data_IF_626294874736
#
_entry.id   IF_626294874736
#
_cell.length_a   1.000
_cell.length_b   1.000
_cell.length_c   1.000
_cell.angle_alpha   90.00
_cell.angle_beta   90.00
_cell.angle_gamma   90.00
#
_symmetry.space_group_name_H-M   'P 1'
#
loop_
_entity.id
_entity.type
_entity.pdbx_description
1 polymer ?
#
# COMPACT_ATOMS: atom_id res chain seq x y z
N UNK A 1 -10.54 -5.01 16.69
CA UNK A 1 -10.58 -3.30 16.89
C UNK A 1 -9.88 -2.80 15.48
N UNK A 2 -9.40 -3.52 14.54
CA UNK A 2 -9.01 -2.95 12.51
C UNK A 2 -10.69 -2.60 12.41
N UNK A 3 -11.56 -3.24 12.69
CA UNK A 3 -12.79 -2.65 12.30
C UNK A 3 -13.51 -1.51 12.30
N UNK A 4 -12.90 -0.97 13.47
CA UNK A 4 -13.00 0.13 14.43
C UNK A 4 -12.52 1.17 13.87
N UNK A 5 -11.13 1.30 13.69
CA UNK A 5 -9.91 2.17 13.04
C UNK A 5 -10.64 2.25 11.45
N UNK A 6 -11.51 1.87 11.05
CA UNK A 6 -11.58 1.58 9.54
C UNK A 6 -13.18 2.13 9.71
N UNK A 7 -13.69 1.70 10.60
CA UNK A 7 -15.33 2.68 10.20
C UNK A 7 -15.16 4.19 11.03
N UNK A 8 -14.36 4.36 11.75
CA UNK A 8 -14.60 5.84 12.20
C UNK A 8 -13.75 6.53 10.98
N UNK A 9 -12.05 6.23 9.87
CA UNK A 9 -11.59 7.22 9.34
C UNK A 9 -12.80 7.12 7.90
N UNK A 10 -13.31 6.13 7.72
CA UNK A 10 -13.96 6.61 6.81
C UNK A 10 -15.32 7.47 6.56
N UNK A 11 -15.84 7.63 8.15
CA UNK A 11 -17.00 8.66 8.09
C UNK A 11 -16.40 10.19 8.29
N UNK A 12 -14.62 10.43 8.57
CA UNK A 12 -14.15 11.19 8.42
C UNK A 12 -13.91 11.99 7.26
N UNK A 13 -13.06 10.93 6.49
CA UNK A 13 -12.73 11.45 5.35
C UNK A 13 -13.63 10.58 4.23
N UNK A 14 -14.70 11.39 3.50
CA UNK A 14 -15.10 10.49 2.11
C UNK A 14 -14.42 10.55 1.02
N UNK A 15 -13.37 11.27 0.78
CA UNK A 15 -12.70 11.31 -0.20
C UNK A 15 -11.54 10.51 -0.52
N UNK A 16 -11.12 9.31 1.10
CA UNK A 16 -10.38 8.21 0.90
C UNK A 16 -11.10 7.01 0.09
N UNK A 17 -13.07 7.12 0.12
CA UNK A 17 -13.91 5.69 -0.44
C UNK A 17 -12.92 5.13 -1.13
N UNK A 18 -12.10 5.95 -2.57
CA UNK A 18 -11.49 5.02 -3.41
C UNK A 18 -10.37 3.71 -2.97
N UNK A 19 -9.79 4.16 -1.96
CA UNK A 19 -8.78 3.68 -1.50
C UNK A 19 -8.55 2.71 -0.43
N UNK A 20 -10.48 2.74 0.05
CA UNK A 20 -10.58 1.87 1.04
C UNK A 20 -11.34 0.81 -0.54
N UNK A 21 -12.36 0.92 -0.75
CA UNK A 21 -12.95 0.04 -1.49
C UNK A 21 -11.86 -0.41 -2.41
N UNK A 22 -10.80 -0.52 -2.82
CA UNK A 22 -9.74 -0.94 -3.18
C UNK A 22 -9.13 -2.18 -2.14
N UNK A 23 -9.07 -1.71 -0.76
CA UNK A 23 -8.61 -2.72 0.08
C UNK A 23 -10.23 -3.86 0.17
N UNK A 24 -11.21 -3.56 0.31
CA UNK A 24 -12.38 -4.50 0.04
C UNK A 24 -12.18 -5.42 -0.93
N UNK A 25 -11.69 -5.13 -1.87
CA UNK A 25 -11.29 -5.50 -3.01
C UNK A 25 -10.22 -6.41 -3.72
N UNK A 26 -9.54 -5.91 -2.31
CA UNK A 26 -8.08 -6.77 -2.34
C UNK A 26 -8.26 -7.81 -1.53
N UNK A 27 -9.50 -7.63 -0.30
CA UNK A 27 -9.39 -8.93 0.99
C UNK A 27 -10.63 -9.92 0.29
N UNK A 28 -11.54 -9.66 -0.61
CA UNK A 28 -12.30 -10.46 -1.61
C UNK A 28 -11.84 -11.76 -1.48
N UNK A 29 -12.68 -12.64 -1.22
CA UNK A 29 -12.74 -13.97 -1.09
C UNK A 29 -12.10 -14.68 -2.73
N UNK A 30 -11.62 -15.73 -2.86
CA UNK A 30 -10.85 -16.34 -4.12
C UNK A 30 -11.35 -17.33 -4.63
N UNK A 31 -12.49 -17.74 -3.42
CA UNK A 31 -13.09 -19.23 -3.77
C UNK A 31 -13.96 -19.66 -4.87
N UNK A 32 -14.46 -18.33 -5.53
CA UNK A 32 -15.27 -18.73 -6.55
C UNK A 32 -13.86 -18.15 -8.21
N UNK A 33 -12.82 -17.72 -7.72
CA UNK A 33 -12.15 -17.72 -9.02
C UNK A 33 -11.71 -18.78 -9.48
N UNK A 34 -11.73 -18.61 -10.69
CA UNK A 34 -11.56 -20.20 -11.51
C UNK A 34 -9.90 -20.63 -11.89
N UNK A 35 -8.90 -19.32 -11.47
CA UNK A 35 -7.67 -19.99 -10.96
C UNK A 35 -7.48 -20.15 -9.90
N UNK A 36 -8.33 -20.52 -8.84
CA UNK A 36 -7.57 -20.41 -7.58
C UNK A 36 -6.93 -21.70 -7.12
N UNK A 37 -6.74 -22.38 -8.10
CA UNK A 37 -6.36 -23.56 -8.59
C UNK A 37 -4.53 -23.29 -8.76
N UNK A 38 -4.15 -22.45 -9.41
CA UNK A 38 -2.91 -21.79 -9.99
C UNK A 38 -2.34 -20.93 -9.20
N UNK A 39 -2.83 -20.08 -7.98
CA UNK A 39 -2.77 -19.51 -6.92
C UNK A 39 -2.36 -20.39 -5.98
N UNK A 40 -2.95 -21.07 -5.34
CA UNK A 40 -2.65 -22.16 -4.64
C UNK A 40 -1.77 -22.95 -5.20
N UNK A 41 -1.13 -23.26 -6.31
CA UNK A 41 -0.27 -24.03 -6.88
C UNK A 41 1.14 -23.12 -6.66
N UNK A 42 1.12 -22.06 -6.65
CA UNK A 42 2.03 -20.96 -6.65
C UNK A 42 2.72 -20.70 -4.60
N UNK A 43 1.20 -20.40 -4.69
CA UNK A 43 1.59 -20.37 -2.83
C UNK A 43 2.41 -21.57 -2.13
N UNK A 44 1.93 -22.50 -2.59
CA UNK A 44 2.62 -23.97 -1.82
C UNK A 44 4.45 -23.67 -2.18
N UNK A 45 4.58 -23.81 -3.51
CA UNK A 45 5.73 -23.63 -3.75
C UNK A 45 6.22 -22.41 -3.07
N UNK A 46 6.27 -21.42 -3.08
CA UNK A 46 6.76 -20.49 -2.33
C UNK A 46 6.54 -20.59 -0.58
N UNK A 47 5.44 -21.53 0.21
CA UNK A 47 5.26 -22.04 1.29
C UNK A 47 6.69 -22.62 1.44
N UNK A 48 7.29 -24.07 0.67
CA UNK A 48 8.36 -24.72 0.65
C UNK A 48 9.35 -24.17 0.74
N UNK A 49 9.80 -23.19 0.14
CA UNK A 49 10.76 -22.12 -0.56
C UNK A 49 11.09 -21.18 1.20
N UNK A 50 10.04 -20.84 1.90
CA UNK A 50 10.32 -19.73 3.27
C UNK A 50 10.19 -20.70 4.43
N UNK A 51 9.90 -22.13 4.26
CA UNK A 51 9.97 -23.03 5.67
C UNK A 51 9.01 -22.32 6.37
N UNK A 52 7.87 -21.72 6.17
CA UNK A 52 6.97 -21.44 7.08
C UNK A 52 5.65 -22.81 7.22
N UNK A 53 4.97 -23.08 8.32
CA UNK A 53 4.66 -24.12 8.40
C UNK A 53 3.40 -23.95 8.04
N UNK A 54 2.42 -25.61 7.46
CA UNK A 54 2.01 -25.59 7.01
C UNK A 54 0.16 -24.75 6.71
N UNK A 55 -0.20 -24.52 8.12
CA UNK A 55 -1.39 -23.87 7.85
C UNK A 55 -1.07 -22.09 7.75
N UNK A 56 -0.17 -21.60 7.96
CA UNK A 56 -0.05 -20.28 7.73
C UNK A 56 -0.04 -19.27 6.60
N UNK A 57 -0.92 -18.77 6.81
CA UNK A 57 -0.70 -17.25 5.74
C UNK A 57 -1.41 -17.97 4.41
N UNK A 58 -1.98 -18.61 4.39
CA UNK A 58 -2.54 -19.54 2.92
C UNK A 58 -3.70 -18.48 2.10
N UNK A 59 -4.38 -18.03 2.84
CA UNK A 59 -5.49 -16.64 2.48
C UNK A 59 -4.92 -15.48 2.10
N UNK A 60 -3.85 -15.18 2.90
CA UNK A 60 -2.65 -14.28 2.37
C UNK A 60 -2.22 -14.19 1.33
N UNK A 61 -1.55 -15.38 1.11
CA UNK A 61 -0.84 -15.32 0.20
C UNK A 61 -1.52 -15.61 -1.30
N UNK A 62 -2.01 -16.50 -1.33
CA UNK A 62 -3.48 -16.70 -2.39
C UNK A 62 -4.51 -15.34 -2.50
N UNK A 63 -4.35 -14.40 -2.12
CA UNK A 63 -5.35 -12.92 -2.40
C UNK A 63 -4.36 -12.22 -2.87
N UNK A 64 -3.17 -12.17 -2.67
CA UNK A 64 -1.92 -11.33 -2.51
C UNK A 64 -1.45 -11.82 -3.99
N UNK A 65 -1.60 -13.30 -4.46
CA UNK A 65 -1.20 -13.85 -5.58
C UNK A 65 -2.05 -12.96 -6.86
N UNK A 66 -3.26 -13.27 -6.21
CA UNK A 66 -4.54 -12.45 -7.20
C UNK A 66 -4.77 -11.40 -7.36
N UNK A 67 -4.42 -10.31 -6.40
CA UNK A 67 -4.05 -9.16 -6.83
C UNK A 67 -2.84 -7.98 -7.54
N UNK A 68 -1.80 -9.11 -7.25
CA UNK A 68 -0.44 -8.93 -8.34
C UNK A 68 -0.93 -9.15 -9.78
N UNK A 69 -1.45 -10.42 -9.62
CA UNK A 69 -2.39 -10.63 -11.02
C UNK A 69 -1.11 -11.13 -12.23
N UNK A 70 -0.18 -11.98 -12.01
CA UNK A 70 0.91 -12.98 -12.63
C UNK A 70 -0.13 -13.58 -13.99
N UNK A 71 -1.42 -13.96 -13.30
CA UNK A 71 -2.19 -14.62 -14.32
C UNK A 71 -3.40 -13.77 -15.21
N UNK A 72 -3.58 -12.91 -15.28
CA UNK A 72 -4.60 -11.95 -15.45
C UNK A 72 -4.63 -11.73 -16.70
N UNK A 73 -5.95 -11.76 -17.57
CA UNK A 73 -6.51 -12.31 -19.25
C UNK A 73 -6.19 -11.37 -20.02
N UNK A 74 -6.06 -9.45 -19.27
CA UNK A 74 -6.21 -8.80 -19.91
C UNK A 74 -5.71 -7.80 -19.54
N UNK A 75 -3.97 -7.34 -19.50
CA UNK A 75 -3.17 -6.74 -19.62
C UNK A 75 -3.04 -5.01 -19.29
N UNK A 76 -3.87 -4.38 -20.25
CA UNK A 76 -3.93 -3.52 -21.32
C UNK A 76 -4.64 -1.92 -20.78
N UNK A 77 -5.02 -2.23 -19.51
CA UNK A 77 -6.29 -1.30 -18.71
C UNK A 77 -5.94 -0.16 -17.65
N UNK A 78 -4.36 0.03 -17.12
CA UNK A 78 -3.60 0.28 -16.12
C UNK A 78 -2.89 1.55 -17.10
N UNK A 79 -3.00 2.73 -16.63
CA UNK A 79 -2.03 3.60 -17.11
C UNK A 79 -1.65 4.01 -15.66
N UNK A 80 -0.26 4.16 -15.54
CA UNK A 80 0.85 3.76 -14.13
C UNK A 80 0.13 2.94 -13.41
N UNK A 81 0.64 1.81 -13.44
CA UNK A 81 1.16 0.34 -12.25
C UNK A 81 1.24 1.02 -10.71
N UNK A 82 1.92 2.30 -10.65
CA UNK A 82 2.20 2.48 -9.56
C UNK A 82 1.14 3.10 -8.77
N UNK A 83 -0.07 3.46 -8.53
CA UNK A 83 -1.23 3.71 -8.04
C UNK A 83 -1.92 2.63 -7.26
N UNK A 84 -2.21 1.79 -7.82
CA UNK A 84 -2.96 0.36 -7.84
C UNK A 84 -2.10 -0.49 -6.47
N UNK A 85 -0.38 -0.46 -7.36
CA UNK A 85 0.60 -1.16 -6.28
C UNK A 85 1.08 -0.38 -4.73
N UNK A 86 0.83 0.81 -5.01
CA UNK A 86 1.25 1.44 -3.81
C UNK A 86 -0.06 1.72 -2.60
N UNK A 87 -1.15 1.48 -3.21
CA UNK A 87 -2.45 0.67 -2.31
C UNK A 87 -1.95 0.00 -1.89
N UNK A 88 -2.20 -1.44 -3.02
CA UNK A 88 -1.70 -2.73 -2.46
C UNK A 88 -0.41 -3.20 -1.68
N UNK A 89 0.66 -2.22 -1.35
CA UNK A 89 1.76 -2.47 -0.40
C UNK A 89 1.12 -1.79 0.82
N UNK A 90 0.49 -0.48 0.99
CA UNK A 90 -0.36 -0.39 1.93
C UNK A 90 -1.27 -1.45 2.84
N UNK A 91 -1.94 -2.17 1.82
CA UNK A 91 -3.03 -3.03 2.33
C UNK A 91 -1.82 -4.01 2.75
N UNK A 92 -0.69 -4.27 2.25
CA UNK A 92 0.25 -5.97 2.50
C UNK A 92 0.71 -5.37 3.92
N UNK A 93 0.80 -4.10 4.36
CA UNK A 93 1.65 -3.60 5.63
C UNK A 93 0.34 -4.06 6.44
N UNK A 94 -0.96 -3.26 6.27
CA UNK A 94 -1.51 -3.43 7.30
C UNK A 94 -2.21 -5.45 7.58
N UNK A 95 -1.85 -5.85 6.19
CA UNK A 95 -2.22 -7.19 6.65
C UNK A 95 -1.28 -8.23 7.10
N UNK A 96 0.08 -7.91 7.15
CA UNK A 96 1.52 -8.31 7.77
C UNK A 96 1.21 -8.06 9.26
N UNK A 97 1.15 -6.58 9.60
CA UNK A 97 1.18 -6.02 10.86
C UNK A 97 -0.29 -6.92 11.70
N UNK A 98 -1.66 -6.95 10.96
CA UNK A 98 -2.69 -7.52 11.47
C UNK A 98 -2.18 -9.10 11.67
N UNK A 99 -1.92 -9.68 11.65
CA UNK A 99 -1.34 -11.66 10.55
C UNK A 99 -0.20 -11.65 11.53
N UNK A 100 0.79 -10.71 11.87
CA UNK A 100 2.41 -10.99 12.00
C UNK A 100 3.39 -12.08 10.83
N UNK A 101 2.67 -11.43 9.78
CA UNK A 101 3.14 -12.24 8.29
C UNK A 101 4.66 -11.95 8.00
N UNK A 102 5.70 -12.66 8.35
CA UNK A 102 6.80 -12.64 8.14
C UNK A 102 7.60 -11.72 6.58
N UNK A 103 7.82 -11.03 6.40
CA UNK A 103 8.24 -9.81 5.74
C UNK A 103 9.22 -10.41 4.35
N UNK A 104 10.03 -12.09 4.50
CA UNK A 104 10.54 -12.65 4.09
C UNK A 104 9.53 -13.65 3.00
N UNK A 105 8.41 -13.88 3.62
CA UNK A 105 7.46 -15.06 2.85
C UNK A 105 6.79 -13.83 1.85
N UNK A 106 6.24 -12.76 2.55
CA UNK A 106 5.83 -11.47 1.81
C UNK A 106 6.64 -10.91 0.54
N UNK A 107 7.82 -10.92 0.59
CA UNK A 107 8.96 -10.53 -0.36
C UNK A 107 9.03 -11.56 -1.63
N UNK A 108 9.15 -12.96 -0.74
CA UNK A 108 9.08 -13.91 -1.90
C UNK A 108 7.85 -14.27 -2.70
N UNK A 109 6.56 -14.22 -2.29
CA UNK A 109 5.09 -13.97 -3.11
C UNK A 109 5.54 -12.91 -4.30
N UNK A 110 6.16 -11.51 -4.11
CA UNK A 110 6.08 -10.37 -4.84
C UNK A 110 7.45 -11.20 -5.77
N UNK A 111 8.46 -11.61 -5.14
CA UNK A 111 9.27 -11.42 -6.20
C UNK A 111 9.15 -13.00 -7.25
N UNK A 112 8.17 -14.14 -6.32
CA UNK A 112 7.91 -15.23 -7.78
C UNK A 112 7.11 -14.24 -8.60
N UNK A 113 6.00 -14.03 -8.17
CA UNK A 113 4.77 -12.45 -9.32
C UNK A 113 5.68 -12.45 -10.12
N UNK A 114 6.64 -11.35 -9.74
CA UNK A 114 7.17 -10.57 -10.79
C UNK A 114 8.51 -11.31 -11.66
N UNK A 115 8.32 -12.33 -11.36
CA UNK A 115 8.90 -13.51 -12.38
C UNK A 115 8.16 -13.99 -13.20
N UNK A 116 7.06 -14.18 -12.91
CA UNK A 116 6.27 -14.70 -13.85
C UNK A 116 5.80 -13.32 -14.73
N UNK A 117 4.81 -12.61 -13.85
CA UNK A 117 5.14 -11.14 -15.04
C UNK A 117 6.02 -10.67 -15.85
N UNK A 118 7.25 -10.62 -15.27
CA UNK A 118 8.31 -10.52 -16.53
C UNK A 118 8.55 -10.73 -17.66
N UNK A 119 8.21 -11.85 -17.42
CA UNK A 119 8.59 -13.19 -18.82
C UNK A 119 6.95 -12.84 -19.81
N UNK A 120 6.47 -12.07 -19.40
CA UNK A 120 5.19 -11.58 -20.20
C UNK A 120 5.09 -10.20 -20.34
N UNK A 121 5.32 -9.24 -19.55
CA UNK A 121 5.24 -7.60 -20.03
C UNK A 121 6.26 -6.99 -18.46
N UNK A 122 7.11 -6.79 -18.50
CA UNK A 122 8.26 -5.84 -17.45
C UNK A 122 7.38 -4.94 -16.60
N UNK A 123 6.91 -3.99 -17.41
CA UNK A 123 5.97 -2.99 -17.30
C UNK A 123 4.86 -3.01 -15.95
N UNK A 124 4.28 -4.42 -16.14
CA UNK A 124 3.21 -4.85 -15.36
C UNK A 124 3.86 -5.30 -13.60
N UNK A 125 5.16 -4.88 -13.26
CA UNK A 125 5.43 -5.35 -11.92
C UNK A 125 5.36 -4.28 -11.01
N UNK A 126 4.67 -4.90 -9.82
CA UNK A 126 4.37 -4.36 -8.65
C UNK A 126 5.80 -4.83 -7.78
N UNK A 127 6.44 -3.42 -7.73
CA UNK A 127 7.38 -3.73 -6.58
C UNK A 127 7.03 -3.85 -4.97
N UNK A 128 7.36 -4.84 -4.31
CA UNK A 128 7.31 -4.82 -2.70
C UNK A 128 8.12 -3.91 -2.00
N UNK A 129 7.73 -3.56 -1.31
CA UNK A 129 7.97 -2.33 -0.33
C UNK A 129 7.71 -2.25 1.14
N UNK A 130 8.84 -3.44 1.92
CA UNK A 130 8.16 -3.59 3.27
C UNK A 130 8.73 -2.19 4.03
N UNK A 131 7.34 -1.75 4.40
CA UNK A 131 7.34 -0.64 5.31
C UNK A 131 7.62 -0.89 6.62
N UNK A 132 7.41 -1.86 7.62
CA UNK A 132 7.69 -2.50 8.60
C UNK A 132 9.36 -2.48 8.97
N UNK A 133 10.21 -2.82 7.92
CA UNK A 133 11.85 -3.26 8.23
C UNK A 133 12.62 -1.72 7.50
N UNK A 134 11.80 -1.29 7.03
CA UNK A 134 12.44 0.29 5.95
C UNK A 134 11.86 1.08 6.68
N UNK A 135 11.06 1.76 7.39
CA UNK A 135 10.53 2.90 7.46
C UNK A 135 10.30 3.03 8.75
N UNK A 136 10.52 4.06 9.58
CA UNK A 136 10.02 5.03 10.68
C UNK A 136 8.63 5.10 10.83
N UNK A 137 7.96 4.87 11.93
CA UNK A 137 6.52 5.50 12.01
C UNK A 137 5.56 4.92 10.58
N UNK A 138 5.78 3.64 10.11
CA UNK A 138 5.15 3.50 8.26
C UNK A 138 3.78 3.67 8.09
N UNK A 139 2.93 3.98 9.34
CA UNK A 139 1.51 4.18 8.98
C UNK A 139 1.34 6.19 9.13
N UNK A 140 2.57 6.66 9.49
CA UNK A 140 2.30 8.04 9.10
C UNK A 140 2.51 7.90 7.77
N UNK A 141 3.56 7.82 7.06
CA UNK A 141 3.98 7.41 5.74
C UNK A 141 3.27 7.10 4.78
N UNK A 142 2.29 6.18 5.13
CA UNK A 142 1.53 5.53 4.32
C UNK A 142 0.19 6.68 4.11
N UNK A 143 0.00 7.31 5.12
CA UNK A 143 -0.84 8.72 5.08
C UNK A 143 -0.64 9.89 4.32
N UNK A 144 0.67 10.23 4.32
CA UNK A 144 1.26 11.03 3.64
C UNK A 144 1.25 10.84 1.93
N UNK A 145 0.90 9.30 1.84
CA UNK A 145 0.86 8.89 0.58
C UNK A 145 -0.03 8.85 0.08
N UNK A 146 -1.28 8.45 0.82
CA UNK A 146 -2.69 8.52 0.98
C UNK A 146 -3.52 9.68 -0.14
N UNK A 147 -2.53 11.04 0.78
CA UNK A 147 -2.96 12.20 0.78
C UNK A 147 -2.58 12.20 -1.29
N UNK A 148 -1.19 11.79 -1.68
CA UNK A 148 -1.01 12.01 -2.79
C UNK A 148 -1.81 11.29 -4.03
N UNK A 149 -2.26 9.87 -3.44
CA UNK A 149 -3.36 9.64 -4.07
C UNK A 149 -4.68 10.02 -4.65
N UNK A 150 -5.42 10.81 -3.62
CA UNK A 150 -6.43 11.80 -3.51
C UNK A 150 -6.25 13.28 -3.21
N UNK A 151 -5.08 13.51 -4.15
CA UNK A 151 -5.00 15.28 -4.21
C UNK A 151 -5.95 16.16 -5.36
N UNK A 152 -6.14 14.92 -5.85
CA UNK A 152 -7.42 15.60 -6.93
C UNK A 152 -8.65 15.73 -6.82
N UNK A 153 -9.19 14.98 -6.36
CA UNK A 153 -10.66 14.59 -4.99
C UNK A 153 -10.51 16.04 -4.41
N UNK A 154 -9.30 16.10 -3.89
CA UNK A 154 -9.39 17.41 -2.62
C UNK A 154 -9.19 18.60 -3.12
N UNK A 155 -8.41 18.77 -4.12
CA UNK A 155 -8.65 20.12 -5.00
C UNK A 155 -9.66 20.15 -5.69
N UNK A 156 -10.34 19.40 -6.17
CA UNK A 156 -11.90 19.70 -6.79
C UNK A 156 -12.72 20.20 -5.98
N UNK A 157 -13.09 19.04 -4.47
CA UNK A 157 -13.84 19.35 -3.43
C UNK A 157 -13.59 21.05 -3.26
N UNK A 158 -12.23 22.08 -2.62
CA UNK A 158 -11.95 22.54 -2.26
C UNK A 158 -12.01 23.75 -3.17
N UNK A 159 -12.04 23.62 -4.36
CA UNK A 159 -12.67 24.66 -5.20
C UNK A 159 -14.22 24.73 -5.81
N UNK A 160 -15.18 24.17 -4.80
CA UNK A 160 -16.29 24.20 -4.84
C UNK A 160 -17.12 25.07 -3.76
N UNK A 161 -17.62 26.11 -3.93
CA UNK A 161 -18.00 27.01 -2.84
C UNK A 161 -19.03 25.38 -1.67
N UNK A 162 -18.54 26.23 -1.03
CA UNK A 162 -19.68 25.62 0.19
C UNK A 162 -20.33 23.83 0.32
N UNK A 163 -18.86 23.05 -0.62
CA UNK A 163 -19.24 22.02 -0.34
C UNK A 163 -18.78 21.14 0.65
N UNK A 164 -19.84 20.23 0.85
CA UNK A 164 -20.03 19.23 2.17
C UNK A 164 -18.73 18.94 3.49
N UNK A 165 -17.60 18.63 2.22
CA UNK A 165 -16.63 17.78 2.54
C UNK A 165 -15.31 18.80 2.65
N UNK A 166 -15.84 20.55 2.63
CA UNK A 166 -14.36 21.02 2.57
C UNK A 166 -13.41 21.48 3.89
N UNK A 167 -14.18 21.28 4.70
CA UNK A 167 -13.77 21.53 5.83
C UNK A 167 -13.05 20.06 6.16
N UNK A 168 -13.51 18.79 6.04
CA UNK A 168 -12.72 17.37 5.96
C UNK A 168 -11.72 17.21 5.31
N UNK A 169 -11.32 17.79 4.28
CA UNK A 169 -10.72 18.24 3.24
C UNK A 169 -9.34 19.06 3.52
N UNK A 170 -9.62 19.98 4.65
CA UNK A 170 -8.69 20.54 4.93
C UNK A 170 -8.05 20.54 6.16
N UNK A 171 -8.53 20.13 6.83
CA UNK A 171 -8.44 19.43 8.19
C UNK A 171 -7.44 17.86 7.69
N UNK A 172 -7.73 17.12 6.93
CA UNK A 172 -6.63 16.01 6.54
C UNK A 172 -5.50 16.25 5.97
N UNK A 173 -5.34 17.52 4.85
CA UNK A 173 -4.05 18.22 4.83
C UNK A 173 -3.45 19.04 5.54
N UNK A 174 -3.78 19.25 6.80
CA UNK A 174 -3.19 20.11 7.71
C UNK A 174 -2.18 19.11 8.61
N UNK A 175 -3.12 18.22 8.91
CA UNK A 175 -2.61 16.98 9.27
C UNK A 175 -1.37 16.26 8.97
N UNK A 176 -1.37 16.25 7.51
CA UNK A 176 -0.40 15.38 6.95
C UNK A 176 0.69 16.39 6.66
N UNK A 177 0.51 17.95 6.96
CA UNK A 177 1.54 18.37 6.84
C UNK A 177 2.03 18.77 8.11
N UNK A 178 1.27 18.70 8.72
CA UNK A 178 1.96 18.48 10.57
C UNK A 178 2.89 17.24 10.71
N UNK A 179 2.35 15.72 10.75
CA UNK A 179 2.57 14.53 10.55
C UNK A 179 3.90 15.29 9.30
N UNK A 180 4.14 15.25 8.22
CA UNK A 180 5.38 15.70 7.60
C UNK A 180 6.60 16.77 8.05
N UNK A 181 6.23 17.77 8.69
CA UNK A 181 7.41 18.62 9.65
C UNK A 181 7.37 17.76 10.70
N UNK A 182 6.78 17.21 11.76
CA UNK A 182 7.12 16.21 12.69
C UNK A 182 7.71 14.90 12.05
N UNK A 183 7.64 14.34 11.95
CA UNK A 183 9.05 12.82 10.75
C UNK A 183 10.35 13.80 10.16
N UNK A 184 9.92 15.03 9.41
CA UNK A 184 11.12 15.97 9.16
C UNK A 184 11.78 15.70 10.57
N UNK A 185 11.25 16.74 11.04
CA UNK A 185 12.01 16.74 12.52
C UNK A 185 13.10 15.78 13.22
N UNK A 186 12.20 14.77 13.70
CA UNK A 186 12.54 13.50 14.43
C UNK A 186 13.64 12.40 13.48
N UNK A 187 13.23 13.12 12.28
CA UNK A 187 14.48 12.07 11.19
C UNK A 187 15.10 12.06 10.62
N UNK A 188 15.33 13.37 10.02
CA UNK A 188 15.62 13.78 8.71
C UNK A 188 16.57 15.16 9.14
N UNK A 189 16.75 15.81 10.44
CA UNK A 189 16.87 16.94 10.80
C UNK A 189 18.26 16.65 11.93
N UNK A 190 19.22 16.30 11.53
CA UNK A 190 20.45 16.11 12.11
C UNK A 190 21.67 15.54 11.78
N UNK A 191 22.80 15.69 12.11
CA UNK A 191 23.72 14.91 11.72
C UNK A 191 24.02 13.73 13.11
N UNK A 192 23.37 12.48 12.34
CA UNK A 192 23.30 11.43 12.63
C UNK A 192 23.77 9.87 12.00
N UNK A 193 24.95 9.60 12.04
CA UNK A 193 24.86 7.61 11.63
C UNK A 193 24.30 7.21 10.18
N UNK A 194 24.89 6.57 9.82
CA UNK A 194 24.18 5.85 8.34
C UNK A 194 23.09 4.78 9.27
N UNK A 195 22.09 5.04 9.90
CA UNK A 195 20.67 4.39 10.23
C UNK A 195 20.03 3.97 8.71
N UNK A 196 20.07 2.68 8.15
CA UNK A 196 19.11 2.91 6.94
C UNK A 196 17.85 2.82 6.80
N UNK A 197 17.19 2.65 8.25
CA UNK A 197 15.66 3.05 8.21
C UNK A 197 15.55 4.40 8.03
N UNK A 198 16.05 5.46 8.96
CA UNK A 198 16.13 6.95 8.67
C UNK A 198 16.42 7.40 7.70
N UNK A 199 17.19 6.99 6.73
CA UNK A 199 17.54 7.19 5.48
C UNK A 199 16.37 6.77 4.47
N UNK A 200 15.63 5.79 4.36
CA UNK A 200 14.57 5.35 3.76
C UNK A 200 13.40 5.99 4.38
N UNK A 201 13.29 6.17 5.70
CA UNK A 201 12.01 7.34 5.83
C UNK A 201 12.32 8.76 5.59
N UNK A 202 13.96 9.16 5.29
CA UNK A 202 13.88 10.66 4.84
C UNK A 202 13.68 10.68 2.97
N UNK A 203 13.93 9.32 2.52
CA UNK A 203 13.55 9.46 1.58
C UNK A 203 12.19 9.53 1.16
N UNK A 204 11.59 8.85 1.41
CA UNK A 204 10.04 8.77 1.27
C UNK A 204 9.34 10.56 1.65
N UNK A 205 9.90 10.75 2.83
CA UNK A 205 9.25 12.48 3.32
C UNK A 205 9.58 13.12 2.08
N UNK A 206 11.17 13.31 1.62
CA UNK A 206 11.35 14.15 0.46
C UNK A 206 10.51 13.67 -0.89
N UNK A 207 9.98 12.28 -1.26
CA UNK A 207 9.80 12.34 -2.15
C UNK A 207 8.01 12.80 -2.19
N UNK A 208 7.56 12.25 -1.15
CA UNK A 208 6.30 13.21 -0.73
C UNK A 208 5.97 14.70 -0.77
N UNK A 209 7.36 15.18 -0.07
CA UNK A 209 7.85 16.70 -0.10
C UNK A 209 7.75 17.08 -2.07
N UNK A 210 8.36 16.57 -2.38
CA UNK A 210 8.60 16.90 -4.48
C UNK A 210 7.11 16.79 -5.01
N UNK A 211 6.22 15.69 -4.26
CA UNK A 211 5.30 15.63 -4.81
C UNK A 211 4.00 17.36 -4.79
N UNK A 212 4.36 17.36 -2.87
CA UNK A 212 3.36 18.10 -2.38
C UNK A 212 3.45 19.44 -3.22
N UNK A 213 4.73 20.10 -3.60
CA UNK A 213 5.11 20.91 -3.66
C UNK A 213 5.10 21.60 -5.76
N UNK A 214 4.78 20.19 -6.08
CA UNK A 214 3.74 20.59 -7.42
C UNK A 214 2.29 20.24 -7.57
N UNK A 215 1.57 20.83 -6.35
CA UNK A 215 0.42 20.85 -6.58
C UNK A 215 0.28 22.18 -6.09
#
# INVERSE_FOLDING_TARGET
EICIYKFYHYFQYPFLERIWESYKKFDESVNEDKKKGVYNALCNVIRGQTEIGEENYDNFCVKLVRNLGPFADNPRNVGLISERCQILNHWVYYMTMKHNIPDHFTSQIFKKTNDIIFASNKSRMCQYYSYKEKTNKPLNIIKLFNLSIVVNEIVSILKQENHKNSCSCGNFVSECTNIYKDMYRDYCSGVNKKDPKKDDTCFRLSTFKTFYESF
#
